data_IF_837533767386
#
_entry.id   IF_837533767386
#
_cell.length_a   1.000
_cell.length_b   1.000
_cell.length_c   1.000
_cell.angle_alpha   90.00
_cell.angle_beta   90.00
_cell.angle_gamma   90.00
#
_symmetry.space_group_name_H-M   'P 1'
#
loop_
_entity.id
_entity.type
_entity.pdbx_description
1 polymer ?
#
# COMPACT_ATOMS: atom_id res chain seq x y z
N UNK A 1 37.37 -39.55 2.77
CA UNK A 1 37.27 -38.47 2.70
C UNK A 1 36.21 -37.42 3.48
N UNK A 2 35.36 -38.06 4.36
CA UNK A 2 34.16 -38.14 4.47
C UNK A 2 33.50 -37.44 5.56
N UNK A 3 34.47 -37.03 6.61
CA UNK A 3 33.99 -36.76 7.72
C UNK A 3 33.95 -35.24 8.22
N UNK A 4 34.89 -34.37 7.22
CA UNK A 4 35.11 -32.57 7.63
C UNK A 4 34.10 -32.35 6.34
N UNK A 5 33.77 -32.86 5.26
CA UNK A 5 32.49 -32.31 4.99
C UNK A 5 31.28 -32.40 5.09
N UNK A 6 31.00 -33.68 5.91
CA UNK A 6 29.90 -33.99 6.58
C UNK A 6 29.38 -32.73 7.63
N UNK A 7 30.24 -32.29 8.74
CA UNK A 7 30.25 -31.50 9.70
C UNK A 7 30.18 -30.04 9.14
N UNK A 8 31.18 -29.59 7.77
CA UNK A 8 31.18 -28.50 7.01
C UNK A 8 29.51 -28.38 6.56
N UNK A 9 29.01 -29.34 5.86
CA UNK A 9 27.89 -28.97 5.42
C UNK A 9 26.66 -28.51 6.72
N UNK A 10 26.81 -29.65 7.68
CA UNK A 10 26.09 -29.60 8.74
C UNK A 10 25.99 -27.64 9.63
N UNK A 11 27.85 -26.99 9.70
CA UNK A 11 27.28 -26.03 10.07
C UNK A 11 26.66 -24.48 9.29
N UNK A 12 26.97 -24.91 7.79
CA UNK A 12 26.41 -24.48 6.26
C UNK A 12 24.79 -24.20 6.60
N UNK A 13 24.18 -25.74 6.68
CA UNK A 13 22.49 -25.87 7.45
C UNK A 13 22.02 -24.79 8.61
N UNK A 14 23.06 -25.24 9.65
CA UNK A 14 22.53 -24.35 11.04
C UNK A 14 22.47 -22.90 10.27
N UNK A 15 23.84 -22.34 10.06
CA UNK A 15 23.97 -20.95 9.63
C UNK A 15 22.85 -20.50 8.69
N UNK A 16 22.47 -21.10 7.36
CA UNK A 16 21.01 -21.18 6.76
C UNK A 16 19.67 -20.55 7.64
N UNK A 17 19.50 -21.86 9.08
CA UNK A 17 18.55 -22.34 9.25
C UNK A 17 18.47 -20.92 10.34
N UNK A 18 19.43 -20.32 10.93
CA UNK A 18 19.63 -19.95 11.68
C UNK A 18 19.17 -17.90 11.39
N UNK A 19 20.14 -17.75 10.15
CA UNK A 19 19.59 -16.24 9.24
C UNK A 19 18.19 -16.49 8.76
N UNK A 20 17.45 -17.61 8.07
CA UNK A 20 16.15 -17.18 8.13
C UNK A 20 15.61 -17.23 9.32
N UNK A 21 15.48 -17.84 10.78
CA UNK A 21 15.33 -17.66 12.22
C UNK A 21 15.08 -16.05 12.20
N UNK A 22 16.32 -15.41 12.45
CA UNK A 22 16.86 -13.75 12.24
C UNK A 22 15.69 -13.24 11.56
N UNK A 23 15.54 -13.54 10.37
CA UNK A 23 15.14 -12.71 9.38
C UNK A 23 13.73 -12.51 9.46
N UNK A 24 13.00 -13.82 9.85
CA UNK A 24 11.60 -13.82 10.58
C UNK A 24 11.20 -13.14 11.96
N UNK A 25 12.10 -12.37 12.59
CA UNK A 25 12.09 -12.01 13.65
C UNK A 25 12.94 -10.28 13.80
N UNK A 26 12.58 -9.80 12.54
CA UNK A 26 13.63 -8.26 12.14
C UNK A 26 11.76 -7.53 12.26
N UNK A 27 11.24 -6.79 13.07
CA UNK A 27 9.99 -6.42 13.20
C UNK A 27 9.53 -5.48 12.73
N UNK A 28 10.89 -4.47 11.71
CA UNK A 28 10.41 -3.34 10.97
C UNK A 28 10.72 -3.49 9.78
N UNK A 29 11.12 -4.48 9.19
CA UNK A 29 11.42 -4.44 7.52
C UNK A 29 10.56 -5.49 6.67
N UNK A 30 10.26 -6.35 7.56
CA UNK A 30 9.19 -7.27 7.15
C UNK A 30 7.81 -6.77 7.28
N UNK A 31 7.77 -5.58 7.96
CA UNK A 31 6.30 -4.76 8.24
C UNK A 31 6.03 -4.05 7.30
N UNK A 32 7.33 -3.10 7.12
CA UNK A 32 6.95 -2.36 5.94
C UNK A 32 6.64 -2.82 4.69
N UNK A 33 7.67 -3.77 4.01
CA UNK A 33 7.21 -4.50 3.43
C UNK A 33 5.43 -5.11 3.06
N UNK A 34 5.23 -5.65 4.46
CA UNK A 34 4.00 -6.26 4.19
C UNK A 34 2.88 -5.54 4.01
N UNK A 35 3.21 -4.76 4.48
CA UNK A 35 2.01 -3.44 4.18
C UNK A 35 1.68 -2.78 2.93
N UNK A 36 2.73 -2.97 1.84
CA UNK A 36 2.94 -2.73 0.64
C UNK A 36 2.77 -4.15 -0.08
N UNK A 37 2.80 -5.10 0.39
CA UNK A 37 2.74 -6.36 -0.38
C UNK A 37 1.57 -6.86 -0.79
N UNK A 38 0.83 -6.67 0.43
CA UNK A 38 -0.88 -6.82 -0.17
C UNK A 38 -1.45 -5.70 -0.99
N UNK A 39 -1.22 -4.80 -1.28
CA UNK A 39 -1.54 -3.75 -2.67
C UNK A 39 -1.29 -3.97 -3.25
N UNK A 40 0.02 -4.77 -3.70
CA UNK A 40 0.49 -5.37 -4.81
C UNK A 40 0.01 -6.48 -5.59
N UNK A 41 -0.20 -7.82 -4.26
CA UNK A 41 -0.85 -9.18 -5.01
C UNK A 41 -2.18 -8.39 -5.00
N UNK A 42 -3.28 -7.86 -4.62
CA UNK A 42 -4.54 -7.31 -5.35
C UNK A 42 -4.54 -7.00 -6.23
N UNK A 43 -3.54 -5.76 -6.94
CA UNK A 43 -3.21 -4.97 -8.18
C UNK A 43 -3.03 -6.28 -9.26
N UNK A 44 -2.01 -6.94 -9.34
CA UNK A 44 -2.23 -8.46 -10.15
C UNK A 44 -3.68 -9.46 -9.87
N UNK A 45 -4.54 -9.20 -8.86
CA UNK A 45 -5.54 -10.25 -9.25
C UNK A 45 -6.87 -9.50 -9.46
N UNK A 46 -6.80 -8.30 -9.79
CA UNK A 46 -7.36 -7.71 -10.30
C UNK A 46 -7.03 -7.21 -12.22
N UNK A 47 -5.96 -6.97 -12.44
CA UNK A 47 -4.95 -6.73 -13.58
C UNK A 47 -5.32 -8.22 -14.38
N UNK A 48 -5.08 -9.56 -13.65
CA UNK A 48 -5.55 -10.86 -14.35
C UNK A 48 -6.43 -11.55 -14.10
N UNK A 49 -5.88 -12.59 -15.04
CA UNK A 49 -7.76 -13.52 -14.34
C UNK A 49 -6.77 -14.70 -14.10
N UNK A 50 -5.41 -14.85 -13.61
CA UNK A 50 -5.12 -16.47 -13.24
C UNK A 50 -5.74 -16.79 -11.63
N UNK A 51 -5.80 -15.71 -11.01
CA UNK A 51 -6.38 -16.06 -9.46
C UNK A 51 -7.80 -15.96 -9.94
N UNK A 52 -8.47 -14.95 -10.16
CA UNK A 52 -9.84 -14.82 -10.66
C UNK A 52 -10.35 -14.00 -11.89
N UNK A 53 -10.90 -15.21 -12.60
CA UNK A 53 -11.83 -14.62 -13.66
C UNK A 53 -13.07 -13.70 -13.89
N UNK A 54 -13.69 -13.74 -12.78
CA UNK A 54 -14.51 -12.85 -12.27
C UNK A 54 -14.85 -11.65 -11.46
N UNK A 55 -15.37 -10.47 -11.22
CA UNK A 55 -15.18 -9.27 -10.69
C UNK A 55 -16.79 -9.06 -10.39
N UNK A 56 -17.19 -8.99 -9.32
CA UNK A 56 -18.14 -8.40 -8.41
C UNK A 56 -17.64 -6.54 -8.14
N UNK A 57 -18.47 -5.84 -8.61
CA UNK A 57 -18.96 -4.76 -7.84
C UNK A 57 -19.72 -4.31 -7.01
N UNK A 58 -19.81 -4.17 -6.26
CA UNK A 58 -20.38 -4.19 -4.76
C UNK A 58 -20.41 -2.74 -4.47
N UNK A 59 -22.05 -2.01 -4.63
CA UNK A 59 -21.80 -0.92 -3.83
C UNK A 59 -23.27 -0.69 -3.51
N UNK A 60 -22.24 -0.16 -2.03
CA UNK A 60 -23.56 0.16 -0.96
C UNK A 60 -23.41 1.56 -0.41
N UNK A 61 -24.38 2.47 0.18
CA UNK A 61 -25.10 3.31 -0.30
C UNK A 61 -26.05 4.52 1.03
N UNK A 62 -25.48 5.50 1.48
CA UNK A 62 -26.38 5.96 2.10
C UNK A 62 -27.71 6.88 1.48
N UNK A 63 -28.56 6.44 1.81
CA UNK A 63 -30.22 6.86 1.24
C UNK A 63 -30.05 8.54 0.34
N UNK A 64 -30.33 8.53 -0.84
CA UNK A 64 -30.31 9.41 -1.26
C UNK A 64 -28.95 9.95 -1.80
N UNK A 65 -27.84 9.01 -1.76
CA UNK A 65 -26.46 9.35 -2.44
C UNK A 65 -26.35 7.65 -2.91
N UNK A 66 -27.58 7.34 -4.07
CA UNK A 66 -26.61 6.28 -4.61
C UNK A 66 -25.80 6.25 -5.87
N UNK A 67 -24.52 5.72 -6.23
CA UNK A 67 -24.05 5.52 -7.32
C UNK A 67 -24.66 6.05 -8.40
N UNK A 68 -24.37 7.25 -9.59
CA UNK A 68 -25.14 7.46 -10.72
C UNK A 68 -24.83 6.41 -11.69
N UNK A 69 -25.54 6.15 -12.53
CA UNK A 69 -25.69 5.02 -13.85
C UNK A 69 -24.29 5.54 -14.44
N UNK A 70 -23.77 6.60 -14.80
CA UNK A 70 -22.99 7.15 -15.37
C UNK A 70 -21.52 6.66 -14.63
N UNK A 71 -21.67 6.60 -13.54
CA UNK A 71 -20.46 6.36 -12.74
C UNK A 71 -19.91 4.75 -12.82
N UNK A 72 -21.63 4.39 -12.38
CA UNK A 72 -21.43 2.75 -12.40
C UNK A 72 -20.76 1.97 -14.01
N UNK A 73 -21.54 2.67 -15.00
CA UNK A 73 -21.00 2.11 -16.56
C UNK A 73 -19.66 2.44 -16.91
N UNK A 74 -18.83 3.84 -16.30
CA UNK A 74 -17.95 4.42 -16.73
C UNK A 74 -16.80 3.04 -15.85
N UNK A 75 -16.55 3.10 -14.86
CA UNK A 75 -16.01 2.00 -13.86
C UNK A 75 -16.23 0.14 -14.63
N UNK A 76 -16.93 -0.07 -14.74
CA UNK A 76 -17.05 -1.08 -15.48
C UNK A 76 -16.47 -1.09 -16.67
N UNK A 77 -16.79 -0.40 -17.60
CA UNK A 77 -16.05 -0.14 -18.68
C UNK A 77 -14.59 -0.27 -18.87
N UNK A 78 -13.78 0.95 -17.64
CA UNK A 78 -12.45 0.68 -17.89
C UNK A 78 -11.91 -0.86 -16.90
N UNK A 79 -12.75 -1.34 -15.83
CA UNK A 79 -12.57 -2.65 -15.28
C UNK A 79 -12.30 -3.47 -16.72
N UNK A 80 -13.31 -3.49 -17.78
CA UNK A 80 -12.97 -4.62 -19.00
C UNK A 80 -11.74 -4.48 -20.23
N UNK A 81 -11.49 -2.62 -19.98
CA UNK A 81 -10.91 -1.91 -20.86
C UNK A 81 -9.47 -2.38 -20.31
N UNK A 82 -8.78 -2.15 -18.94
CA UNK A 82 -8.05 -2.55 -18.38
C UNK A 82 -7.72 -3.93 -17.85
N UNK A 83 -8.28 -4.49 -17.46
CA UNK A 83 -8.39 -6.04 -17.05
C UNK A 83 -8.76 -7.17 -17.58
N UNK A 84 -8.18 -8.50 -17.48
CA UNK A 84 -8.23 -9.84 -18.16
C UNK A 84 -9.12 -10.13 -17.99
N UNK A 85 -10.75 -9.46 -16.87
CA UNK A 85 -11.52 -10.09 -16.21
C UNK A 85 -12.77 -10.59 -17.06
N UNK A 86 -13.11 -11.75 -17.28
CA UNK A 86 -14.09 -12.55 -18.26
C UNK A 86 -15.33 -11.83 -17.78
N UNK A 87 -15.88 -11.93 -17.14
CA UNK A 87 -16.70 -11.18 -16.36
C UNK A 87 -16.46 -9.78 -14.84
N UNK A 88 -17.71 -9.18 -15.24
CA UNK A 88 -18.11 -8.15 -14.59
C UNK A 88 -19.34 -7.74 -13.99
N UNK A 89 -19.83 -7.61 -12.78
CA UNK A 89 -21.40 -8.10 -12.62
C UNK A 89 -20.83 -6.43 -11.18
N UNK A 90 -22.31 -6.06 -11.20
CA UNK A 90 -22.04 -4.66 -10.66
C UNK A 90 -23.47 -4.53 -9.77
N UNK A 91 -23.32 -4.74 -8.54
CA UNK A 91 -24.35 -5.20 -8.06
C UNK A 91 -24.95 -3.77 -7.05
N UNK A 92 -25.85 -3.22 -7.35
CA UNK A 92 -26.06 -2.13 -5.98
C UNK A 92 -26.84 -3.00 -4.87
N UNK A 93 -26.19 -2.95 -3.71
CA UNK A 93 -26.60 -4.10 -2.34
C UNK A 93 -27.78 -3.58 -1.47
N UNK A 94 -26.35 -2.78 -0.72
CA UNK A 94 -27.57 -2.25 0.77
C UNK A 94 -27.36 -0.93 0.77
N UNK A 95 -28.39 -0.51 1.69
CA UNK A 95 -28.91 1.11 1.85
C UNK A 95 -28.12 1.25 2.99
N UNK A 96 -27.39 1.88 3.18
CA UNK A 96 -26.64 2.14 4.89
C UNK A 96 -26.89 2.79 5.50
N UNK A 97 -27.84 1.89 7.22
CA UNK A 97 -28.57 2.04 8.14
C UNK A 97 -28.74 4.09 8.40
N UNK A 98 -29.35 4.81 8.39
CA UNK A 98 -29.04 6.37 9.37
C UNK A 98 -28.62 6.09 10.36
N UNK A 99 -28.60 4.93 11.42
CA UNK A 99 -27.84 4.79 12.41
C UNK A 99 -26.28 4.94 12.39
N UNK A 100 -25.99 4.63 11.30
CA UNK A 100 -24.56 3.96 10.58
C UNK A 100 -24.05 4.85 10.12
N UNK A 101 -24.69 6.21 9.62
CA UNK A 101 -24.14 7.58 9.23
C UNK A 101 -23.57 7.98 9.96
N UNK A 102 -22.66 9.34 9.61
CA UNK A 102 -21.76 10.30 10.03
C UNK A 102 -21.46 11.04 9.43
N UNK A 103 -21.59 12.46 10.31
CA UNK A 103 -21.27 13.58 9.45
C UNK A 103 -19.62 14.14 8.84
N UNK A 104 -18.88 13.29 9.78
CA UNK A 104 -17.32 13.25 9.14
C UNK A 104 -17.29 11.26 9.90
N UNK A 105 -15.98 11.14 8.41
CA UNK A 105 -16.25 9.53 8.93
C UNK A 105 -14.32 9.51 9.22
N UNK A 106 -13.87 9.02 9.90
CA UNK A 106 -12.36 8.03 9.90
C UNK A 106 -12.30 6.82 9.98
N UNK A 107 -10.87 6.19 10.16
CA UNK A 107 -10.74 4.88 9.03
C UNK A 107 -11.70 3.77 10.08
N UNK A 108 -12.25 3.68 11.43
CA UNK A 108 -12.68 3.09 12.32
C UNK A 108 -14.23 2.90 11.56
N UNK A 109 -14.28 4.29 11.63
CA UNK A 109 -16.13 4.32 11.17
C UNK A 109 -16.46 3.44 9.45
N UNK A 110 -15.62 3.70 8.06
CA UNK A 110 -15.05 2.81 7.28
C UNK A 110 -15.46 1.45 7.21
N UNK A 111 -14.26 1.10 8.10
CA UNK A 111 -14.14 -0.50 8.77
C UNK A 111 -15.34 -0.86 9.25
N UNK A 112 -15.79 -0.28 10.31
CA UNK A 112 -17.36 -0.85 10.73
C UNK A 112 -18.19 -0.87 9.57
N UNK A 113 -18.44 -0.13 8.93
CA UNK A 113 -19.11 -0.12 7.48
C UNK A 113 -18.96 -1.44 6.58
N UNK A 114 -17.62 -1.52 6.30
CA UNK A 114 -17.60 -2.68 5.84
C UNK A 114 -17.82 -3.96 6.49
N UNK A 115 -17.53 -3.95 7.86
CA UNK A 115 -17.63 -5.69 8.73
C UNK A 115 -18.96 -5.76 8.51
N UNK A 116 -20.23 -4.36 7.90
CA UNK A 116 -21.39 -4.82 8.15
C UNK A 116 -22.69 -4.56 7.26
N UNK A 117 -21.82 -4.57 5.84
CA UNK A 117 -22.71 -3.93 4.86
C UNK A 117 -21.60 -4.92 3.34
N UNK A 118 -20.47 -5.09 3.65
CA UNK A 118 -19.82 -5.74 2.98
C UNK A 118 -20.20 -7.58 2.77
N UNK A 119 -21.13 -7.84 1.64
CA UNK A 119 -21.26 -9.19 1.68
C UNK A 119 -20.56 -10.23 0.19
N UNK A 120 -19.67 -9.78 -0.52
CA UNK A 120 -19.47 -10.19 -1.50
C UNK A 120 -17.51 -9.93 -1.02
N UNK A 121 -17.05 -11.53 -0.99
CA UNK A 121 -15.39 -11.33 -0.68
C UNK A 121 -14.63 -12.07 -2.22
N UNK A 122 -13.68 -12.32 -1.00
CA UNK A 122 -13.13 -13.47 -2.20
C UNK A 122 -13.45 -14.84 -2.62
N UNK A 123 -14.22 -15.21 -3.64
CA UNK A 123 -14.66 -16.78 -3.22
C UNK A 123 -14.33 -17.14 -4.59
N UNK A 124 -14.13 -18.63 -4.58
CA UNK A 124 -13.98 -19.68 -5.95
C UNK A 124 -13.16 -18.63 -6.80
N UNK A 125 -13.74 -18.34 -8.11
CA UNK A 125 -12.79 -17.76 -9.20
C UNK A 125 -13.57 -16.31 -9.36
N UNK A 126 -13.99 -15.43 -8.57
CA UNK A 126 -14.52 -14.37 -8.03
C UNK A 126 -13.86 -13.28 -6.78
N UNK A 127 -13.66 -12.14 -7.65
CA UNK A 127 -12.84 -10.82 -6.61
C UNK A 127 -13.90 -9.84 -6.61
N UNK A 128 -13.78 -9.27 -5.07
CA UNK A 128 -14.62 -7.86 -5.02
C UNK A 128 -14.23 -7.16 -5.01
N UNK A 129 -14.81 -5.94 -5.06
CA UNK A 129 -14.36 -4.26 -5.24
C UNK A 129 -15.73 -3.80 -4.48
N UNK A 130 -15.82 -3.15 -3.24
CA UNK A 130 -16.14 -2.88 -2.45
C UNK A 130 -16.31 -1.01 -2.52
N UNK A 131 -17.39 -0.83 -3.05
CA UNK A 131 -17.69 0.82 -3.74
C UNK A 131 -18.75 1.04 -2.22
N UNK A 132 -18.34 2.31 -1.22
CA UNK A 132 -18.96 2.60 -0.30
C UNK A 132 -19.71 4.00 -0.78
N UNK A 133 -20.73 4.51 -1.16
CA UNK A 133 -21.05 6.07 -1.18
C UNK A 133 -21.91 6.90 0.11
N UNK A 134 -20.96 7.39 0.36
CA UNK A 134 -21.40 8.35 1.86
C UNK A 134 -22.18 9.72 1.67
N UNK A 135 -23.08 10.26 2.74
CA UNK A 135 -23.10 11.40 2.98
C UNK A 135 -22.13 11.64 3.94
N UNK A 136 -21.57 12.35 3.99
CA UNK A 136 -20.69 13.18 4.99
C UNK A 136 -18.99 13.40 4.52
N UNK A 137 -18.02 14.06 4.78
CA UNK A 137 -16.85 14.28 4.80
C UNK A 137 -15.90 13.28 5.50
N UNK A 138 -14.61 13.10 4.27
CA UNK A 138 -13.30 12.32 5.15
C UNK A 138 -12.69 13.19 6.25
N UNK A 139 -12.24 12.82 7.45
CA UNK A 139 -11.90 13.70 8.77
C UNK A 139 -10.37 14.63 8.46
N UNK A 140 -10.19 13.31 7.72
CA UNK A 140 -7.97 13.78 8.14
C UNK A 140 -8.18 14.89 6.60
N UNK A 141 -8.89 14.42 5.49
CA UNK A 141 -9.14 15.65 4.45
C UNK A 141 -10.89 15.77 4.02
N UNK A 142 -11.80 17.22 4.15
CA UNK A 142 -12.87 17.02 3.98
C UNK A 142 -12.83 17.79 2.78
N UNK A 143 -11.60 17.78 1.75
CA UNK A 143 -12.18 18.11 0.50
C UNK A 143 -11.91 17.01 -0.27
N UNK A 144 -11.80 15.79 0.33
CA UNK A 144 -11.40 14.56 -0.32
C UNK A 144 -13.11 14.19 -0.89
N UNK A 145 -13.02 13.24 -2.39
CA UNK A 145 -13.67 13.39 -3.29
C UNK A 145 -14.34 11.84 -3.39
N UNK A 146 -13.12 10.82 -2.97
CA UNK A 146 -12.71 9.84 -3.19
C UNK A 146 -11.40 9.27 -1.84
N UNK A 147 -11.72 8.17 -1.89
CA UNK A 147 -10.52 7.44 -0.85
C UNK A 147 -10.63 5.81 -1.48
N UNK A 148 -9.32 5.37 -1.80
CA UNK A 148 -9.10 4.12 -2.04
C UNK A 148 -8.18 3.69 -0.85
N UNK A 149 -9.27 3.60 0.81
CA UNK A 149 -9.01 2.65 1.62
C UNK A 149 -8.28 1.73 1.95
N UNK A 150 -8.29 0.91 0.74
CA UNK A 150 -7.59 -0.88 1.24
C UNK A 150 -7.40 -1.46 -0.66
N UNK A 151 -7.18 -2.71 -0.90
CA UNK A 151 -6.75 -3.24 -2.07
C UNK A 151 -8.08 -3.30 -2.80
N UNK A 152 -9.05 -3.42 -2.02
CA UNK A 152 -10.78 -4.11 -2.28
C UNK A 152 -11.86 -2.61 -1.99
N UNK A 153 -10.89 -1.86 -1.76
CA UNK A 153 -12.36 -0.90 -1.05
C UNK A 153 -12.26 0.36 -1.09
N UNK A 154 -13.31 1.05 -2.15
CA UNK A 154 -13.16 2.29 -2.30
C UNK A 154 -14.48 3.01 -1.62
N UNK A 155 -14.22 4.15 -1.21
CA UNK A 155 -15.22 5.39 -0.60
C UNK A 155 -15.26 6.39 -1.15
N UNK A 156 -16.75 7.15 -2.04
CA UNK A 156 -17.17 8.26 -2.88
C UNK A 156 -17.74 9.03 -1.47
N UNK A 157 -17.40 10.58 -0.99
CA UNK A 157 -18.00 11.23 -0.52
C UNK A 157 -19.06 11.81 -1.54
N UNK A 158 -20.32 11.33 -1.68
CA UNK A 158 -20.79 12.11 -2.57
C UNK A 158 -21.81 13.50 -2.35
N UNK A 159 -21.89 14.02 -0.94
CA UNK A 159 -22.33 15.00 -0.58
C UNK A 159 -20.56 16.42 -1.13
N UNK A 160 -19.57 15.93 -1.01
CA UNK A 160 -18.47 16.35 -1.10
C UNK A 160 -18.93 16.62 -3.12
N UNK A 161 -18.62 15.90 -3.41
CA UNK A 161 -19.17 16.10 -4.90
C UNK A 161 -20.25 16.99 -5.40
N UNK A 162 -21.53 16.75 -4.43
CA UNK A 162 -22.54 17.51 -4.82
C UNK A 162 -22.51 18.93 -5.03
N UNK A 163 -21.71 19.00 -3.60
CA UNK A 163 -21.26 20.71 -3.21
C UNK A 163 -19.97 21.41 -4.22
N UNK A 164 -19.21 20.29 -4.59
CA UNK A 164 -18.69 20.90 -5.76
C UNK A 164 -19.29 21.18 -6.68
N UNK A 165 -20.01 20.56 -7.26
CA UNK A 165 -21.16 20.50 -8.32
C UNK A 165 -21.61 22.38 -8.62
N UNK A 166 -22.42 21.95 -7.33
CA UNK A 166 -23.25 22.97 -7.08
C UNK A 166 -22.75 24.67 -6.80
N UNK A 167 -21.36 24.91 -6.87
CA UNK A 167 -20.47 25.99 -6.81
C UNK A 167 -19.89 25.79 -8.08
N UNK A 168 -20.00 24.80 -9.71
CA UNK A 168 -19.95 25.05 -10.79
C UNK A 168 -20.41 25.06 -11.70
N UNK A 169 -20.63 26.21 -13.00
CA UNK A 169 -21.81 26.32 -13.52
C UNK A 169 -22.16 25.11 -14.65
N UNK A 170 -21.27 24.79 -14.98
CA UNK A 170 -20.67 23.91 -16.45
C UNK A 170 -20.15 22.63 -16.08
N UNK A 171 -20.52 22.24 -14.71
CA UNK A 171 -20.08 20.50 -14.22
C UNK A 171 -21.34 19.81 -13.32
N UNK A 172 -21.73 19.03 -13.94
CA UNK A 172 -23.02 18.25 -12.92
C UNK A 172 -21.89 16.85 -12.03
N UNK A 173 -22.71 16.55 -11.16
CA UNK A 173 -21.97 15.49 -9.92
C UNK A 173 -21.63 14.44 -10.68
N UNK A 174 -22.07 13.98 -11.84
CA UNK A 174 -22.19 12.82 -12.60
C UNK A 174 -20.64 13.22 -13.64
N UNK A 175 -20.67 14.28 -14.06
CA UNK A 175 -19.50 14.73 -14.36
C UNK A 175 -18.01 14.84 -14.09
N UNK A 176 -18.15 14.65 -12.25
CA UNK A 176 -17.41 14.53 -11.48
C UNK A 176 -17.30 13.53 -10.96
N UNK A 177 -18.36 12.58 -10.55
CA UNK A 177 -18.29 11.19 -9.80
C UNK A 177 -17.84 10.47 -10.52
N UNK A 178 -17.90 9.91 -11.81
CA UNK A 178 -17.28 9.26 -12.44
C UNK A 178 -15.87 9.19 -13.01
N UNK A 179 -15.09 10.10 -13.07
CA UNK A 179 -13.74 10.36 -13.17
C UNK A 179 -13.16 9.70 -11.78
N UNK A 180 -14.11 10.24 -10.38
CA UNK A 180 -13.14 10.37 -9.25
C UNK A 180 -13.37 9.04 -9.10
N UNK A 181 -14.54 7.78 -9.24
CA UNK A 181 -14.36 6.32 -8.45
C UNK A 181 -13.46 5.52 -9.86
N UNK A 182 -13.27 6.06 -11.01
CA UNK A 182 -12.02 5.65 -12.31
C UNK A 182 -10.67 5.85 -11.34
N UNK A 183 -10.69 7.32 -10.58
CA UNK A 183 -9.27 6.99 -10.01
C UNK A 183 -8.91 6.53 -9.10
N UNK A 184 -10.14 6.10 -8.42
CA UNK A 184 -9.69 5.35 -7.15
C UNK A 184 -9.73 4.04 -7.27
N UNK A 185 -10.15 3.50 -8.50
CA UNK A 185 -9.61 2.16 -8.62
C UNK A 185 -8.37 1.91 -9.48
N UNK A 186 -7.89 3.04 -9.93
CA UNK A 186 -6.18 2.68 -10.23
C UNK A 186 -5.59 2.69 -9.51
N UNK A 187 -5.87 3.53 -7.74
CA UNK A 187 -5.30 3.21 -6.37
C UNK A 187 -5.30 1.67 -6.25
N UNK A 188 -6.46 0.85 -6.49
CA UNK A 188 -6.85 -0.23 -6.08
C UNK A 188 -5.59 -1.04 -7.54
N UNK A 189 -5.14 -0.69 -8.56
CA UNK A 189 -4.12 -1.26 -9.10
C UNK A 189 -2.83 -0.89 -8.66
N UNK A 190 -2.43 -0.41 -7.96
CA UNK A 190 -1.47 0.35 -7.00
C UNK A 190 -0.72 1.45 -8.06
N UNK A 191 -1.50 1.99 -8.45
CA UNK A 191 -1.18 3.39 -9.57
C UNK A 191 -1.44 4.68 -8.49
N UNK A 192 -0.45 5.10 -8.80
CA UNK A 192 0.99 5.90 -9.28
C UNK A 192 1.94 5.73 -8.17
N UNK A 193 2.67 4.44 -8.38
CA UNK A 193 3.85 4.10 -7.42
C UNK A 193 3.90 3.86 -6.26
N UNK A 194 2.28 3.63 -6.06
CA UNK A 194 2.01 2.95 -4.48
C UNK A 194 2.49 1.66 -4.04
N UNK A 195 3.23 0.54 -4.94
CA UNK A 195 4.08 -0.65 -4.58
C UNK A 195 5.10 -0.40 -5.80
N UNK A 196 5.67 0.59 -6.48
CA UNK A 196 6.51 0.47 -7.80
C UNK A 196 7.32 2.00 -7.79
N UNK A 197 8.30 2.24 -8.37
CA UNK A 197 8.73 3.46 -8.55
C UNK A 197 8.31 3.78 -9.65
N UNK A 198 7.76 5.05 -10.00
CA UNK A 198 7.01 5.51 -11.27
C UNK A 198 7.86 7.01 -11.73
N UNK A 199 8.08 6.86 -12.93
CA UNK A 199 8.81 8.11 -13.68
C UNK A 199 7.86 9.06 -13.81
N UNK A 200 6.46 8.65 -13.43
CA UNK A 200 5.39 9.91 -13.99
C UNK A 200 4.90 10.47 -12.40
N UNK A 201 5.22 9.48 -11.33
CA UNK A 201 4.51 10.25 -10.02
C UNK A 201 4.88 11.73 -9.78
N UNK A 202 3.61 12.46 -9.92
CA UNK A 202 3.79 13.87 -9.30
C UNK A 202 4.43 13.86 -7.52
N UNK A 203 5.63 15.19 -7.72
CA UNK A 203 5.95 15.38 -6.03
C UNK A 203 5.81 16.36 -5.47
N UNK A 204 4.46 16.78 -5.64
CA UNK A 204 3.67 17.53 -5.10
C UNK A 204 2.61 16.56 -4.38
N UNK A 205 1.83 15.55 -5.48
CA UNK A 205 1.15 14.55 -4.86
C UNK A 205 1.10 13.03 -5.21
N UNK A 206 1.95 13.40 -4.21
CA UNK A 206 2.34 11.42 -3.63
C UNK A 206 1.53 10.65 -4.35
N UNK A 207 1.83 9.67 -5.15
CA UNK A 207 0.81 8.40 -5.45
C UNK A 207 0.16 8.69 -6.40
N UNK A 208 -0.37 9.76 -7.14
CA UNK A 208 -0.83 10.45 -8.02
C UNK A 208 0.34 11.02 -9.77
N UNK A 209 -0.31 10.96 -10.92
CA UNK A 209 0.40 11.53 -12.13
C UNK A 209 0.59 12.56 -11.91
N UNK A 210 1.21 13.07 -12.46
CA UNK A 210 1.81 14.49 -12.89
C UNK A 210 1.02 15.07 -14.15
N UNK A 211 0.14 15.65 -14.16
CA UNK A 211 -0.31 16.51 -14.90
C UNK A 211 0.07 17.07 -15.99
N UNK A 212 1.75 16.97 -16.08
CA UNK A 212 2.73 18.04 -16.94
C UNK A 212 2.38 17.33 -18.16
N UNK A 213 2.90 15.90 -17.73
CA UNK A 213 2.94 14.34 -18.29
C UNK A 213 1.60 14.45 -19.32
N UNK A 214 0.42 14.32 -19.02
CA UNK A 214 -0.37 14.63 -20.03
C UNK A 214 -1.81 14.74 -18.97
N UNK A 215 -3.58 14.53 -19.72
CA UNK A 215 -4.28 13.95 -19.33
C UNK A 215 -4.34 12.85 -18.62
N UNK A 216 -4.57 12.56 -17.39
CA UNK A 216 -4.88 11.15 -16.59
C UNK A 216 -5.92 11.77 -15.38
N UNK A 217 -6.51 10.49 -15.31
CA UNK A 217 -7.58 10.25 -14.28
C UNK A 217 -7.29 10.22 -13.03
N UNK A 218 -5.52 9.93 -13.01
CA UNK A 218 -5.14 9.41 -12.04
C UNK A 218 -4.16 10.98 -11.17
N UNK A 219 -4.57 11.82 -12.16
CA UNK A 219 -4.22 13.21 -11.63
C UNK A 219 -4.97 13.65 -10.52
N UNK A 220 -3.86 14.03 -8.90
CA UNK A 220 -3.99 14.52 -7.68
C UNK A 220 -5.76 15.35 -7.26
N UNK A 221 -5.62 16.57 -8.79
CA UNK A 221 -6.91 17.10 -8.71
C UNK A 221 -8.38 16.61 -8.92
N UNK A 222 -7.87 15.18 -9.05
CA UNK A 222 -9.27 14.29 -9.33
C UNK A 222 -9.99 14.25 -8.33
N UNK A 223 -9.29 13.61 -7.26
CA UNK A 223 -10.09 13.34 -5.93
C UNK A 223 -10.04 14.16 -4.96
N UNK A 224 -9.66 15.62 -5.25
CA UNK A 224 -9.95 17.06 -4.78
C UNK A 224 -11.02 17.75 -4.92
N UNK A 225 -11.76 17.77 -3.48
CA UNK A 225 -12.58 19.61 -3.84
C UNK A 225 -11.77 20.82 -4.48
N UNK A 226 -11.20 21.10 -5.48
CA UNK A 226 -10.55 22.13 -6.06
C UNK A 226 -11.54 22.67 -6.97
N UNK A 227 -11.65 23.84 -7.27
CA UNK A 227 -12.51 24.36 -8.05
C UNK A 227 -12.06 23.92 -9.87
N UNK A 228 -13.05 23.02 -10.66
CA UNK A 228 -12.23 22.86 -11.69
C UNK A 228 -12.98 23.49 -12.87
N UNK A 229 -12.40 24.04 -13.87
CA UNK A 229 -12.88 24.82 -14.71
C UNK A 229 -13.23 24.01 -15.65
N UNK A 230 -13.24 22.83 -15.94
CA UNK A 230 -13.59 21.60 -16.67
C UNK A 230 -14.17 20.18 -16.01
N UNK A 231 -14.47 19.47 -17.17
CA UNK A 231 -14.75 18.05 -16.53
C UNK A 231 -13.39 17.15 -16.75
N UNK A 232 -13.23 16.72 -15.62
CA UNK A 232 -11.73 15.99 -15.10
C UNK A 232 -11.93 14.94 -16.17
N UNK A 233 -10.47 14.48 -16.68
CA UNK A 233 -9.84 13.34 -17.29
C UNK A 233 -10.66 11.84 -16.90
N UNK A 234 -10.88 11.55 -17.46
CA UNK A 234 -12.25 9.98 -17.22
C UNK A 234 -11.10 8.89 -17.74
N UNK A 235 -10.05 8.78 -18.03
CA UNK A 235 -9.49 7.71 -18.64
C UNK A 235 -7.81 7.74 -17.84
N UNK A 236 -6.77 6.57 -17.92
CA UNK A 236 -5.62 6.64 -17.65
C UNK A 236 -4.66 6.64 -18.98
N UNK A 237 -3.57 7.95 -18.78
CA UNK A 237 -2.86 8.05 -19.50
C UNK A 237 -1.96 6.76 -19.86
N UNK A 238 -1.25 6.97 -21.23
CA UNK A 238 -0.26 6.03 -21.87
C UNK A 238 0.67 5.72 -20.65
N UNK A 239 1.27 6.49 -19.55
CA UNK A 239 2.59 6.11 -18.92
C UNK A 239 1.53 5.48 -17.59
N UNK A 240 0.58 5.44 -16.94
CA UNK A 240 -0.18 4.74 -16.15
C UNK A 240 -0.86 3.54 -16.84
N UNK A 241 -0.38 3.26 -17.81
CA UNK A 241 -1.23 1.97 -18.77
C UNK A 241 -0.07 1.08 -19.17
N UNK A 242 1.19 1.75 -19.01
CA UNK A 242 2.38 0.82 -19.07
C UNK A 242 2.95 0.30 -17.71
N UNK A 243 2.63 1.14 -16.58
CA UNK A 243 3.12 0.98 -15.28
C UNK A 243 1.89 -0.52 -15.07
N UNK A 244 0.19 -0.63 -15.34
CA UNK A 244 -0.17 -1.85 -15.61
C UNK A 244 0.39 -2.91 -16.24
N UNK A 245 1.14 -2.96 -17.85
CA UNK A 245 1.76 -3.95 -17.85
C UNK A 245 2.91 -4.61 -16.96
N UNK A 246 3.35 -3.31 -16.25
CA UNK A 246 4.93 -3.54 -15.27
C UNK A 246 4.72 -4.42 -14.15
N UNK A 247 3.53 -4.07 -13.57
CA UNK A 247 2.68 -4.76 -12.35
C UNK A 247 2.40 -5.97 -12.77
N UNK A 248 1.82 -6.23 -14.40
CA UNK A 248 1.42 -7.62 -14.66
C UNK A 248 2.88 -8.62 -14.40
N UNK A 249 3.56 -7.94 -15.11
CA UNK A 249 4.99 -8.85 -15.82
C UNK A 249 6.05 -8.77 -14.66
N UNK A 250 5.72 -8.11 -12.95
CA UNK A 250 6.34 -8.23 -12.27
C UNK A 250 6.05 -9.76 -11.81
N UNK A 251 7.39 -10.66 -12.25
CA UNK A 251 7.30 -11.91 -10.91
C UNK A 251 7.70 -11.47 -9.46
N UNK A 252 7.13 -12.18 -8.51
CA UNK A 252 7.72 -12.32 -6.73
C UNK A 252 9.07 -12.76 -7.07
N UNK A 253 10.01 -12.23 -7.80
CA UNK A 253 11.55 -12.44 -7.35
C UNK A 253 12.35 -12.20 -6.01
N UNK A 254 11.22 -11.91 -5.01
CA UNK A 254 11.82 -12.15 -3.91
C UNK A 254 11.57 -12.67 -2.58
N UNK A 255 12.44 -13.74 -3.04
CA UNK A 255 12.81 -15.11 -2.53
C UNK A 255 14.19 -15.45 -2.61
N UNK A 256 14.84 -15.47 -3.61
CA UNK A 256 16.00 -15.64 -3.85
C UNK A 256 17.39 -14.67 -3.99
N UNK A 257 17.16 -13.82 -4.11
CA UNK A 257 18.18 -12.43 -4.66
C UNK A 257 18.28 -11.63 -3.24
N UNK A 258 17.37 -11.30 -3.05
CA UNK A 258 17.39 -10.60 -1.47
C UNK A 258 18.16 -11.62 -0.17
N UNK A 259 17.96 -13.06 -0.31
CA UNK A 259 18.20 -14.25 0.61
C UNK A 259 19.70 -14.50 0.16
N UNK A 260 20.09 -13.91 -1.03
CA UNK A 260 21.69 -14.09 -1.43
C UNK A 260 22.52 -13.04 -1.13
N UNK A 261 21.84 -11.55 -1.27
CA UNK A 261 22.51 -10.04 -0.86
C UNK A 261 22.22 -10.50 1.38
N UNK A 262 21.64 -10.80 1.62
CA UNK A 262 21.74 -10.91 3.16
C UNK A 262 22.40 -12.07 3.13
N UNK A 263 22.51 -13.12 3.01
CA UNK A 263 23.75 -14.44 3.04
C UNK A 263 24.57 -13.36 2.50
N UNK A 264 25.15 -12.48 1.78
CA UNK A 264 26.28 -11.94 1.28
C UNK A 264 26.89 -10.93 2.66
N UNK A 265 26.33 -10.01 3.16
CA UNK A 265 26.43 -9.34 3.93
C UNK A 265 26.50 -9.89 5.61
N UNK A 266 25.50 -11.00 5.77
CA UNK A 266 26.22 -11.54 6.67
C UNK A 266 27.11 -12.50 7.06
N UNK A 267 27.35 -13.24 5.57
CA UNK A 267 28.60 -13.18 5.42
C UNK A 267 29.94 -12.96 5.08
N UNK A 268 29.88 -11.49 4.89
CA UNK A 268 31.06 -10.96 5.53
C UNK A 268 31.35 -10.41 6.67
N UNK A 269 30.33 -10.32 7.54
CA UNK A 269 30.05 -10.30 9.50
C UNK A 269 30.91 -11.43 9.80
N UNK A 270 30.49 -12.87 9.05
CA UNK A 270 30.84 -13.77 9.85
C UNK A 270 32.21 -14.43 9.73
N UNK A 271 33.00 -13.82 8.34
CA UNK A 271 34.59 -14.06 7.37
C UNK A 271 35.43 -13.30 8.56
N UNK A 272 34.69 -11.51 8.85
CA UNK A 272 35.27 -10.93 9.78
C UNK A 272 35.38 -11.14 11.20
N UNK A 273 34.25 -12.44 12.15
CA UNK A 273 34.62 -12.68 13.37
C UNK A 273 35.37 -14.08 13.38
N UNK A 274 35.76 -14.52 12.23
CA UNK A 274 36.78 -15.64 12.03
C UNK A 274 37.79 -15.10 11.79
N UNK A 275 38.35 -14.06 11.09
CA UNK A 275 39.61 -13.40 11.24
C UNK A 275 39.95 -12.30 12.40
N UNK A 276 39.13 -12.36 13.27
CA UNK A 276 39.47 -12.04 14.17
C UNK A 276 39.65 -12.85 15.52
N UNK A 277 38.82 -14.14 15.66
CA UNK A 277 39.29 -14.80 16.34
C UNK A 277 40.39 -15.87 15.95
N UNK A 278 40.60 -15.80 14.90
CA UNK A 278 41.78 -16.47 14.27
C UNK A 278 43.32 -15.31 14.55
N UNK A 279 43.35 -14.02 14.75
CA UNK A 279 44.03 -13.13 14.98
C UNK A 279 44.63 -12.98 16.49
N UNK A 280 43.20 -13.53 17.52
CA UNK A 280 43.37 -13.25 18.84
C UNK A 280 43.74 -14.67 19.38
N UNK A 281 43.68 -15.44 18.57
CA UNK A 281 44.26 -17.09 19.06
C UNK A 281 45.52 -17.14 19.07
N UNK A 282 46.18 -16.42 18.05
CA UNK A 282 47.84 -16.21 17.97
C UNK A 282 48.77 -15.48 19.16
N UNK A 283 48.05 -14.56 19.51
CA UNK A 283 48.55 -13.29 20.49
C UNK A 283 48.52 -13.54 22.00
N UNK A 284 47.65 -14.58 22.58
CA UNK A 284 47.67 -14.54 23.77
C UNK A 284 48.51 -15.69 24.44
N UNK A 285 49.47 -16.05 23.62
CA UNK A 285 50.63 -16.47 24.89
C UNK A 285 51.87 -15.29 25.25
N UNK A 286 52.68 -15.16 26.27
CA UNK A 286 53.17 -14.47 27.35
C UNK A 286 52.90 -13.20 27.30
N UNK A 287 52.11 -12.00 28.21
CA UNK A 287 52.70 -11.41 28.67
C UNK A 287 52.54 -11.22 29.96
N UNK A 288 52.96 -11.06 31.29
CA UNK A 288 52.76 -10.87 32.94
C UNK A 288 52.35 -9.54 32.92
N UNK A 289 51.41 -9.26 33.74
CA UNK A 289 50.72 -8.00 34.27
C UNK A 289 51.10 -7.94 35.68
N UNK A 290 52.08 -6.39 35.93
CA UNK A 290 51.89 -5.85 36.56
C UNK A 290 51.13 -4.48 36.83
N UNK A 291 50.79 -4.29 38.25
CA UNK A 291 49.62 -3.17 38.35
C UNK A 291 50.18 -1.72 38.68
N UNK A 292 49.90 -0.62 38.40
CA UNK A 292 50.03 0.34 38.88
C UNK A 292 48.88 1.46 38.61
N UNK A 293 48.39 1.48 40.05
CA UNK A 293 47.16 2.63 40.38
C UNK A 293 47.59 4.68 39.94
N UNK A 294 46.42 5.16 40.24
CA UNK A 294 45.93 6.59 40.16
C UNK A 294 45.34 6.92 38.73
N UNK A 295 44.22 7.75 38.77
CA UNK A 295 43.40 8.68 40.06
C UNK A 295 42.80 9.23 39.39
N UNK A 296 41.81 10.23 40.79
CA UNK A 296 40.00 10.44 39.72
C UNK A 296 40.20 11.91 38.98
N UNK A 297 38.66 11.98 37.83
CA UNK A 297 38.18 13.27 37.46
C UNK A 297 37.04 12.69 37.33
N UNK A 298 36.40 13.61 37.41
CA UNK A 298 34.80 13.67 36.63
C UNK A 298 34.37 14.90 36.17
N UNK A 299 32.97 15.11 35.38
CA UNK A 299 31.80 14.73 35.27
C UNK A 299 31.16 14.94 34.22
N UNK A 300 30.09 14.12 34.17
CA UNK A 300 28.38 14.42 33.94
C UNK A 300 28.23 15.31 32.17
N UNK A 301 28.45 14.55 31.28
CA UNK A 301 26.62 14.73 30.96
C UNK A 301 26.03 13.44 30.12
N UNK A 302 25.11 13.43 29.21
CA UNK A 302 24.45 12.30 28.31
C UNK A 302 23.79 11.05 28.97
N UNK A 303 23.04 11.42 30.54
CA UNK A 303 22.41 10.59 30.22
C UNK A 303 20.20 11.48 30.81
N UNK A 304 19.64 11.72 29.89
CA UNK A 304 18.10 12.34 30.03
C UNK A 304 18.09 12.47 28.90
N UNK A 305 17.77 11.67 27.59
CA UNK A 305 16.82 11.91 26.71
C UNK A 305 16.69 10.40 25.76
N UNK A 306 15.99 8.98 26.51
CA UNK A 306 15.49 8.08 26.25
C UNK A 306 14.25 7.34 26.87
N UNK A 307 13.71 8.16 27.24
CA UNK A 307 12.43 7.80 27.47
C UNK A 307 11.28 8.60 27.46
N UNK A 308 11.30 8.99 26.33
CA UNK A 308 9.50 9.85 25.17
C UNK A 308 9.86 9.42 23.88
N UNK A 309 9.82 7.84 23.57
CA UNK A 309 9.32 7.53 21.85
C UNK A 309 8.53 6.28 22.35
N UNK A 310 7.69 5.63 22.87
CA UNK A 310 7.34 4.57 23.30
C UNK A 310 5.68 4.52 23.88
N UNK A 311 4.72 5.08 22.43
CA UNK A 311 3.24 5.03 22.27
C UNK A 311 3.22 6.21 21.40
N UNK A 312 3.20 5.27 19.92
CA UNK A 312 2.23 5.31 18.89
C UNK A 312 2.59 4.61 17.65
N UNK A 313 1.31 3.99 17.68
CA UNK A 313 1.10 3.02 16.30
C UNK A 313 -0.19 3.32 14.96
N UNK A 314 0.11 5.10 14.89
CA UNK A 314 -0.51 5.71 13.87
C UNK A 314 0.62 6.39 13.14
N UNK A 315 0.79 5.45 11.97
CA UNK A 315 0.99 6.07 10.31
C UNK A 315 -0.42 5.92 9.46
N UNK A 316 -1.77 6.66 9.44
CA UNK A 316 -1.69 6.99 8.45
C UNK A 316 -0.62 7.79 7.68
N UNK A 317 -0.93 7.27 6.08
CA UNK A 317 -0.48 8.71 5.44
C UNK A 317 -0.86 9.82 5.59
N UNK A 318 -0.42 10.65 5.96
CA UNK A 318 -1.01 12.33 5.76
C UNK A 318 -0.18 12.26 4.52
N UNK A 319 -1.68 12.64 3.36
CA UNK A 319 -1.85 13.89 2.48
C UNK A 319 -3.22 13.62 1.95
#
# INVERSE_FOLDING_TARGET
MDKNYALLGTIWVIVIVAALITYSFLPGYVREKGDLYEPFEYSQMYLENESYSDLIIEYDYVAGHEPSETAMTILEEKVKNYTDKETVESVVDDQIGVNDTRIAYDKNDISELKESYQDHGRRDNKISMHVLYLNGVWKENENALGLAKRPYQIVIFDSVIEDLAERNTNLTGEDIEGPVVVHEFGHLLSLVGLSYESEHEDTEYSGHCDESKGECVMAGTVEVKENMGEAPPSDFCDLCIEDMEYIREMEDSFGFEDLISYLSISGQYLVGIWISTVIIGKSSKNRKYRPHQVGPDRPEQVYQREERAYSDPDQSYDR
#
